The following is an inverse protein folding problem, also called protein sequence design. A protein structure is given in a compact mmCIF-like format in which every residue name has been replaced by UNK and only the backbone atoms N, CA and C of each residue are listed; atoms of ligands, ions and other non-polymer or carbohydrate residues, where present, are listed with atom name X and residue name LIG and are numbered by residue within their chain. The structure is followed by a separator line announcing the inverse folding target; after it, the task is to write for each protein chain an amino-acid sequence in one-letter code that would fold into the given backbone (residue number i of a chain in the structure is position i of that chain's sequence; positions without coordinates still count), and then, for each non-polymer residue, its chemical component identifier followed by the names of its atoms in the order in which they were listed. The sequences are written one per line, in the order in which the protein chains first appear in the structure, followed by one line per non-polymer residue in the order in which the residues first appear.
data_IF_103344115476
#
_entry.id   IF_103344115476
#
_cell.length_a   1.000
_cell.length_b   1.000
_cell.length_c   1.000
_cell.angle_alpha   90.00
_cell.angle_beta   90.00
_cell.angle_gamma   90.00
#
_symmetry.space_group_name_H-M   'P 1'
#
loop_
_entity.id
_entity.type
_entity.pdbx_description
1 polymer ?
#
# COMPACT_ATOMS: atom_id res chain seq x y z
N UNK A 1 26.33 4.04 11.12
CA UNK A 1 25.67 2.77 10.88
C UNK A 1 24.08 3.45 10.55
N UNK A 2 23.53 3.13 9.34
CA UNK A 2 22.25 3.51 8.99
C UNK A 2 20.82 2.99 10.29
N UNK A 3 20.40 4.40 10.69
CA UNK A 3 19.75 3.47 11.62
C UNK A 3 18.24 3.42 11.10
N UNK A 4 17.52 2.63 12.32
CA UNK A 4 16.22 1.78 11.78
C UNK A 4 15.26 3.11 11.56
N UNK A 5 14.91 4.19 12.05
CA UNK A 5 14.54 5.30 11.66
C UNK A 5 14.66 6.34 10.60
N UNK A 6 15.74 6.24 10.30
CA UNK A 6 16.41 6.58 8.41
C UNK A 6 15.39 5.44 7.46
N UNK A 7 15.54 3.90 7.93
CA UNK A 7 14.76 2.95 7.56
C UNK A 7 13.49 3.20 6.73
N UNK A 8 12.87 3.63 8.13
CA UNK A 8 11.01 4.24 7.88
C UNK A 8 11.39 5.33 7.11
N UNK A 9 12.15 6.21 6.85
CA UNK A 9 12.03 7.54 6.30
C UNK A 9 11.83 6.83 4.78
N UNK A 10 13.14 6.04 3.90
CA UNK A 10 13.34 5.33 2.89
C UNK A 10 12.19 4.74 2.43
N UNK A 11 11.80 3.65 3.05
CA UNK A 11 10.66 3.09 3.07
C UNK A 11 9.06 3.39 2.94
N UNK A 12 9.19 4.58 3.88
CA UNK A 12 7.83 5.58 4.25
C UNK A 12 7.38 6.29 2.73
N UNK A 13 8.96 6.77 2.13
CA UNK A 13 8.56 7.19 0.45
C UNK A 13 8.70 6.90 -0.41
N UNK A 14 9.29 4.96 -0.58
CA UNK A 14 8.73 3.93 -1.37
C UNK A 14 7.23 3.35 -1.32
N UNK A 15 6.82 4.01 -0.34
CA UNK A 15 5.37 3.71 0.16
C UNK A 15 4.45 4.39 -0.53
N UNK A 16 5.15 5.84 -0.28
CA UNK A 16 3.88 7.07 -1.17
C UNK A 16 4.66 6.54 -2.45
N UNK A 17 5.46 6.79 -3.45
CA UNK A 17 5.77 6.16 -4.65
C UNK A 17 4.62 5.25 -4.96
N UNK A 18 5.00 4.18 -4.24
CA UNK A 18 4.02 2.77 -4.94
C UNK A 18 2.49 2.82 -4.72
N UNK A 19 2.36 3.77 -3.35
CA UNK A 19 0.80 4.23 -3.05
C UNK A 19 -0.06 5.23 -4.17
N UNK A 20 1.07 5.83 -4.81
CA UNK A 20 0.77 6.76 -5.87
C UNK A 20 0.62 6.50 -7.03
N UNK A 21 1.80 5.24 -7.60
CA UNK A 21 1.49 4.68 -9.31
C UNK A 21 0.13 3.64 -9.02
N UNK A 22 -0.30 2.77 -7.71
CA UNK A 22 -1.50 2.19 -7.61
C UNK A 22 -2.92 2.84 -7.45
N UNK A 23 -2.86 4.59 -6.71
CA UNK A 23 -3.90 5.03 -7.06
C UNK A 23 -3.92 5.59 -8.99
N UNK A 24 -2.87 5.98 -9.08
CA UNK A 24 -2.89 6.25 -10.99
C UNK A 24 -3.40 5.35 -11.89
N UNK A 25 -3.35 4.27 -11.34
CA UNK A 25 -3.64 3.27 -12.22
C UNK A 25 -5.10 2.54 -12.22
N UNK A 26 -5.22 2.45 -11.28
CA UNK A 26 -6.47 2.80 -10.48
C UNK A 26 -6.86 3.62 -11.53
N UNK A 27 -7.28 4.76 -11.01
CA UNK A 27 -8.05 6.07 -11.86
C UNK A 27 -7.95 5.85 -13.45
N UNK A 28 -7.14 5.72 -13.77
CA UNK A 28 -7.61 5.55 -15.29
C UNK A 28 -8.25 4.21 -16.19
N UNK A 29 -8.82 3.81 -14.96
CA UNK A 29 -9.60 2.16 -15.51
C UNK A 29 -9.54 1.52 -16.72
N UNK A 30 -7.59 1.55 -17.06
CA UNK A 30 -7.49 0.31 -17.97
C UNK A 30 -6.12 -0.02 -17.30
N UNK A 31 -6.76 -1.56 -17.32
CA UNK A 31 -6.11 -2.55 -17.04
C UNK A 31 -5.25 -2.62 -17.56
N UNK A 32 -3.74 -3.03 -16.30
CA UNK A 32 -2.50 -3.11 -16.56
C UNK A 32 -1.68 -4.19 -15.71
N UNK A 33 -1.32 -5.05 -17.15
CA UNK A 33 -1.01 -6.04 -16.72
C UNK A 33 0.47 -6.23 -15.68
N UNK A 34 1.40 -5.03 -15.46
CA UNK A 34 2.16 -4.54 -14.51
C UNK A 34 2.61 -3.88 -13.66
N UNK A 35 1.43 -2.86 -13.22
CA UNK A 35 1.20 -1.93 -12.21
C UNK A 35 -0.21 -2.06 -11.30
N UNK A 36 0.20 -2.20 -9.87
CA UNK A 36 -1.22 -2.33 -9.42
C UNK A 36 -1.77 -3.61 -8.73
N UNK A 37 -2.73 -4.01 -8.07
CA UNK A 37 -3.19 -4.80 -7.55
C UNK A 37 -3.75 -5.94 -8.58
N UNK A 38 -2.94 -7.00 -8.61
CA UNK A 38 -3.62 -7.88 -9.67
C UNK A 38 -4.33 -9.24 -9.26
N UNK A 39 -5.30 -9.07 -9.30
CA UNK A 39 -6.48 -10.23 -8.89
C UNK A 39 -7.02 -10.70 -10.03
N UNK A 40 -7.34 -11.73 -9.92
CA UNK A 40 -8.12 -12.28 -11.15
C UNK A 40 -9.54 -11.82 -11.28
N UNK A 41 -10.20 -10.79 -10.24
CA UNK A 41 -11.25 -10.45 -10.46
C UNK A 41 -10.97 -9.03 -10.86
N UNK A 42 -9.78 -8.12 -10.73
CA UNK A 42 -9.21 -6.87 -10.67
C UNK A 42 -8.79 -6.93 -12.38
N UNK A 43 -8.50 -8.01 -13.31
CA UNK A 43 -8.22 -7.89 -14.37
C UNK A 43 -9.26 -8.43 -15.31
N UNK A 44 -10.74 -8.90 -14.40
CA UNK A 44 -11.75 -8.96 -15.60
C UNK A 44 -12.32 -7.67 -15.62
N UNK A 45 -12.77 -6.38 -14.85
CA UNK A 45 -13.76 -5.85 -14.78
C UNK A 45 -12.77 -4.26 -14.40
N UNK A 46 -13.15 -3.19 -15.04
CA UNK A 46 -12.38 -2.20 -14.80
C UNK A 46 -12.99 -1.43 -13.57
N UNK A 47 -14.15 -2.06 -13.73
CA UNK A 47 -14.95 -0.97 -11.97
C UNK A 47 -14.27 -1.65 -10.92
N UNK A 48 -14.07 -2.63 -10.87
CA UNK A 48 -13.63 -3.61 -9.57
C UNK A 48 -11.91 -3.15 -9.75
N UNK A 49 -11.12 -3.31 -10.93
CA UNK A 49 -9.79 -2.59 -10.76
C UNK A 49 -9.71 -1.16 -10.56
N UNK A 50 -10.51 -0.46 -11.05
CA UNK A 50 -10.65 1.19 -9.99
C UNK A 50 -10.96 0.63 -8.63
N UNK A 51 -11.86 0.21 -8.48
CA UNK A 51 -12.13 0.42 -6.75
C UNK A 51 -11.17 -0.30 -5.94
N UNK A 52 -10.59 -1.15 -6.41
CA UNK A 52 -9.40 -1.98 -5.44
C UNK A 52 -8.29 -1.26 -5.40
N UNK A 53 -7.63 -0.76 -6.64
CA UNK A 53 -6.53 0.24 -6.68
C UNK A 53 -6.59 1.53 -6.35
N UNK A 54 -7.72 2.06 -7.00
CA UNK A 54 -7.93 3.65 -6.23
C UNK A 54 -7.35 3.02 -4.43
N UNK A 55 -8.43 2.30 -3.84
CA UNK A 55 -8.29 2.34 -2.37
C UNK A 55 -7.36 1.49 -1.79
N UNK A 56 -6.77 0.69 -2.42
CA UNK A 56 -5.36 0.30 -1.94
C UNK A 56 -4.38 1.50 -1.94
N UNK A 57 -4.12 2.05 -3.27
CA UNK A 57 -3.41 3.08 -3.33
C UNK A 57 -3.42 4.08 -2.13
N UNK A 58 -4.73 4.95 -1.87
CA UNK A 58 -4.71 5.56 -0.75
C UNK A 58 -4.25 5.01 0.88
N UNK A 59 -4.57 4.22 0.96
CA UNK A 59 -4.12 3.14 2.36
C UNK A 59 -2.44 2.96 2.24
N UNK A 60 -2.07 2.47 1.29
CA UNK A 60 -0.38 2.28 1.10
C UNK A 60 -0.13 3.57 1.09
N UNK A 61 -0.44 5.16 0.67
CA UNK A 61 0.12 6.34 0.91
C UNK A 61 -0.07 6.63 2.51
N UNK A 62 -1.01 6.90 2.94
CA UNK A 62 -1.34 6.72 4.33
C UNK A 62 -0.58 5.76 5.02
N UNK A 63 -0.41 4.91 4.61
CA UNK A 63 0.90 4.04 5.95
C UNK A 63 2.37 4.79 5.44
N UNK A 64 2.90 4.83 4.24
CA UNK A 64 3.89 5.67 3.91
C UNK A 64 3.99 7.34 4.85
N UNK A 65 2.90 7.80 4.68
CA UNK A 65 3.20 8.60 5.57
C UNK A 65 3.17 8.78 7.00
N UNK A 66 2.59 8.16 7.38
CA UNK A 66 2.52 7.39 8.76
C UNK A 66 4.04 6.89 9.20
N UNK A 67 4.64 6.22 8.82
CA UNK A 67 5.80 5.88 8.47
C UNK A 67 7.09 7.12 8.58
N UNK A 68 6.83 7.54 7.48
CA UNK A 68 7.99 9.04 7.78
C UNK A 68 7.28 9.98 9.28
N UNK A 69 6.20 9.93 9.76
CA UNK A 69 5.57 10.91 10.65
C UNK A 69 6.30 9.87 12.20
N UNK A 70 6.24 8.36 12.24
CA UNK A 70 6.90 8.16 12.85
C UNK A 70 7.89 7.99 13.36
N UNK A 71 8.75 8.10 12.49
CA UNK A 71 10.66 8.48 12.42
C UNK A 71 10.95 9.43 13.17
N UNK A 72 9.95 10.89 13.03
CA UNK A 72 10.31 11.45 13.88
C UNK A 72 9.83 12.02 15.13
N UNK A 73 8.89 10.96 15.67
CA UNK A 73 8.51 10.83 16.79
C UNK A 73 9.61 9.83 17.69
N UNK A 74 9.74 9.13 17.05
CA UNK A 74 10.87 7.88 18.03
C UNK A 74 11.94 7.61 17.59
N UNK A 75 12.95 7.91 18.36
CA UNK A 75 14.35 8.41 17.97
C UNK A 75 14.96 6.85 18.40
N UNK A 76 15.73 6.16 17.79
CA UNK A 76 16.21 4.60 18.15
C UNK A 76 15.20 3.68 17.90
N UNK A 77 14.45 3.52 16.79
CA UNK A 77 13.36 2.60 16.35
C UNK A 77 14.03 1.38 16.69
N UNK A 78 13.71 -0.08 17.02
CA UNK A 78 14.17 -1.18 17.24
C UNK A 78 14.13 -1.64 16.05
N UNK A 79 15.08 -2.98 15.70
CA UNK A 79 14.63 -3.62 14.19
C UNK A 79 12.81 -4.44 14.35
N UNK A 80 12.49 -4.79 15.26
CA UNK A 80 11.21 -5.32 15.64
C UNK A 80 10.06 -4.11 15.55
N UNK A 81 10.22 -3.19 15.85
CA UNK A 81 8.97 -2.15 15.28
C UNK A 81 9.32 -1.70 14.19
N UNK A 82 10.33 -1.67 13.42
CA UNK A 82 10.50 -1.14 12.19
C UNK A 82 9.96 -2.53 11.58
N UNK A 83 9.80 -3.74 11.34
CA UNK A 83 9.53 -4.73 10.96
C UNK A 83 8.07 -4.89 10.80
N UNK A 84 7.46 -4.59 12.33
CA UNK A 84 6.17 -4.63 12.14
C UNK A 84 5.43 -3.46 11.46
N UNK A 85 5.94 -2.32 11.72
CA UNK A 85 5.57 -1.13 11.01
C UNK A 85 5.39 -1.29 9.34
N UNK A 86 6.73 -2.42 8.81
CA UNK A 86 6.71 -2.35 7.39
C UNK A 86 5.69 -3.23 6.58
N UNK A 87 5.34 -4.37 7.54
CA UNK A 87 4.86 -5.61 6.67
C UNK A 87 3.43 -5.73 7.34
N UNK A 88 2.80 -5.52 8.27
CA UNK A 88 1.38 -4.77 8.92
C UNK A 88 0.72 -4.16 7.61
N UNK A 89 0.95 -3.06 7.11
CA UNK A 89 0.41 -2.73 6.40
C UNK A 89 0.38 -3.72 4.54
N UNK A 90 1.00 -3.97 4.72
CA UNK A 90 1.31 -4.82 3.33
C UNK A 90 -0.19 -6.52 3.48
N UNK A 91 -0.13 -7.02 4.56
CA UNK A 91 -0.99 -7.85 5.06
C UNK A 91 -2.18 -7.09 4.82
N UNK A 92 -2.58 -5.68 5.69
CA UNK A 92 -3.91 -5.00 5.44
C UNK A 92 -4.19 -4.79 4.22
N UNK A 93 -3.36 -4.46 3.05
CA UNK A 93 -3.64 -4.38 1.96
C UNK A 93 -4.59 -5.66 1.19
N UNK A 94 -3.68 -6.82 1.30
CA UNK A 94 -3.98 -8.01 0.67
C UNK A 94 -5.51 -8.46 1.31
N UNK A 95 -5.38 -8.25 2.94
CA UNK A 95 -6.64 -8.54 3.34
C UNK A 95 -7.96 -7.90 2.94
N UNK A 96 -7.85 -6.57 2.53
CA UNK A 96 -8.68 -5.74 2.23
C UNK A 96 -9.31 -6.14 0.91
N UNK A 97 -8.04 -6.13 0.20
CA UNK A 97 -8.81 -6.57 -1.63
C UNK A 97 -8.98 -8.09 -1.71
N UNK A 98 -9.38 -9.35 -0.79
CA UNK A 98 -9.54 -10.40 -1.10
C UNK A 98 -11.46 -9.68 -0.09
N UNK A 99 -11.74 -9.46 1.14
CA UNK A 99 -13.05 -8.70 1.26
C UNK A 99 -13.62 -7.61 0.47
N UNK A 100 -13.03 -6.88 -0.04
CA UNK A 100 -13.78 -6.26 -1.53
C UNK A 100 -14.06 -7.06 -2.35
N UNK A 101 -13.24 -7.70 -2.94
CA UNK A 101 -13.93 -8.78 -3.74
C UNK A 101 -14.80 -10.18 -3.29
N UNK A 102 -14.66 -10.60 -2.01
CA UNK A 102 -15.62 -10.91 -1.45
C UNK A 102 -16.87 -10.23 -1.53
N UNK A 103 -17.22 -9.01 -1.20
CA UNK A 103 -18.20 -8.34 -1.05
C UNK A 103 -18.88 -8.00 -2.55
N UNK A 104 -18.02 -7.66 -3.38
CA UNK A 104 -18.69 -7.85 -4.80
C UNK A 104 -18.67 -8.86 -5.81
N UNK A 105 -19.21 -10.26 -4.96
CA UNK A 105 -19.35 -11.07 -5.33
C UNK A 105 -21.11 -11.88 -4.96
N UNK A 106 -20.85 -10.74 -3.85
CA UNK A 106 -22.75 -11.07 -3.39
C UNK A 106 -23.29 -9.96 -3.08
#
# INVERSE_FOLDING_TARGET
MIGFDNLLIIFGFLFLILGFLTYWVGIKRKINPFLGVRLPQTLKSADIWEKINVRCGILIIIHGLAMISLSFIICEISFWVFLAVALIPLLLNVIFALLMIKRLKN
#
